data_IF_179500239106
#
_entry.id   IF_179500239106
#
_cell.length_a   1.000
_cell.length_b   1.000
_cell.length_c   1.000
_cell.angle_alpha   90.00
_cell.angle_beta   90.00
_cell.angle_gamma   90.00
#
_symmetry.space_group_name_H-M   'P 1'
#
loop_
_entity.id
_entity.type
_entity.pdbx_description
1 polymer ?
#
# COMPACT_ATOMS: atom_id res chain seq x y z
N UNK A 1 3.78 -0.73 26.66
CA UNK A 1 3.60 -2.22 26.88
C UNK A 1 3.53 -2.74 25.96
N UNK A 2 4.56 -3.66 25.51
CA UNK A 2 4.94 -4.34 24.88
C UNK A 2 4.10 -5.89 24.77
N UNK A 3 2.85 -5.83 23.59
CA UNK A 3 2.42 -6.97 23.00
C UNK A 3 3.03 -7.70 22.08
N UNK A 4 4.45 -8.27 22.69
CA UNK A 4 4.70 -8.99 21.26
C UNK A 4 3.63 -10.47 21.46
N UNK A 5 3.09 -10.26 20.37
CA UNK A 5 2.19 -11.34 19.94
C UNK A 5 3.29 -12.30 19.24
N UNK A 6 3.12 -13.39 20.26
CA UNK A 6 4.26 -14.19 19.65
C UNK A 6 3.31 -15.41 18.34
N UNK A 7 3.96 -14.60 17.18
CA UNK A 7 3.93 -15.25 15.48
C UNK A 7 4.52 -16.45 15.61
N UNK A 8 4.05 -17.71 15.30
CA UNK A 8 4.93 -18.54 15.29
C UNK A 8 5.94 -18.20 13.67
N UNK A 9 6.94 -18.85 13.84
CA UNK A 9 8.43 -18.62 12.75
C UNK A 9 8.06 -19.05 11.14
N UNK A 10 6.91 -19.88 11.29
CA UNK A 10 6.31 -20.59 10.19
C UNK A 10 5.81 -19.49 9.43
N UNK A 11 4.70 -18.89 10.44
CA UNK A 11 3.56 -17.74 10.09
C UNK A 11 4.14 -16.34 9.27
N UNK A 12 5.44 -16.28 10.53
CA UNK A 12 6.30 -15.05 10.37
C UNK A 12 7.15 -15.08 8.68
N UNK A 13 7.17 -16.38 8.52
CA UNK A 13 7.96 -16.13 7.06
C UNK A 13 6.69 -16.24 5.69
N UNK A 14 5.83 -16.62 6.05
CA UNK A 14 4.66 -16.97 5.26
C UNK A 14 4.20 -15.56 4.85
N UNK A 15 3.91 -14.16 6.01
CA UNK A 15 3.58 -12.94 5.88
C UNK A 15 4.63 -12.09 5.27
N UNK A 16 6.17 -12.18 5.91
CA UNK A 16 7.19 -11.92 4.71
C UNK A 16 7.30 -12.27 3.09
N UNK A 17 6.73 -13.52 2.77
CA UNK A 17 7.00 -14.10 1.73
C UNK A 17 5.89 -13.09 1.00
N UNK A 18 4.24 -12.75 1.41
CA UNK A 18 3.11 -11.97 0.90
C UNK A 18 3.88 -10.86 0.79
N UNK A 19 4.59 -10.11 1.85
CA UNK A 19 4.97 -8.16 1.89
C UNK A 19 5.63 -8.33 0.79
N UNK A 20 7.22 -9.06 0.27
CA UNK A 20 7.88 -9.19 -0.28
C UNK A 20 7.56 -9.27 -1.89
N UNK A 21 6.73 -10.24 -2.20
CA UNK A 21 5.85 -10.36 -3.56
C UNK A 21 4.57 -9.86 -3.66
N UNK A 22 4.30 -8.78 -2.73
CA UNK A 22 3.19 -7.90 -2.92
C UNK A 22 3.13 -6.76 -3.96
N UNK A 23 1.95 -7.22 -4.60
CA UNK A 23 1.62 -6.62 -6.08
C UNK A 23 0.03 -6.32 -6.09
N UNK A 24 -0.19 -5.10 -6.38
CA UNK A 24 -1.69 -4.48 -6.87
C UNK A 24 -2.23 -5.19 -7.82
N UNK A 25 -3.52 -5.65 -7.54
CA UNK A 25 -4.15 -6.42 -8.85
C UNK A 25 -4.63 -5.12 -9.80
N UNK A 26 -5.02 -5.35 -10.86
CA UNK A 26 -5.31 -4.18 -12.25
C UNK A 26 -6.79 -4.28 -11.73
N UNK A 27 -7.34 -4.65 -11.09
CA UNK A 27 -8.75 -4.28 -10.80
C UNK A 27 -8.87 -3.81 -9.37
N UNK A 28 -7.69 -4.14 -8.80
CA UNK A 28 -7.87 -3.81 -6.96
C UNK A 28 -7.80 -2.41 -6.97
N UNK A 29 -8.72 -1.35 -6.57
CA UNK A 29 -7.81 0.18 -6.02
C UNK A 29 -7.38 0.09 -4.71
N UNK A 30 -6.22 1.09 -4.77
CA UNK A 30 -5.06 1.28 -3.87
C UNK A 30 -5.77 1.32 -2.69
N UNK A 31 -6.91 2.01 -2.24
CA UNK A 31 -7.30 1.93 -0.87
C UNK A 31 -7.30 0.25 -0.42
N UNK A 32 -7.94 -0.71 -0.84
CA UNK A 32 -8.18 -2.27 -1.04
C UNK A 32 -6.74 -3.01 -0.71
N UNK A 33 -5.88 -2.66 -2.26
CA UNK A 33 -4.46 -2.71 -1.78
C UNK A 33 -3.90 -2.18 -0.52
N UNK A 34 -4.01 -1.05 -0.10
CA UNK A 34 -2.97 -0.87 1.25
C UNK A 34 -3.76 -1.29 2.08
N UNK A 35 -5.00 -1.52 2.66
CA UNK A 35 -5.75 -2.60 3.47
C UNK A 35 -5.25 -3.78 3.66
N UNK A 36 -5.41 -4.66 2.55
CA UNK A 36 -4.64 -6.00 2.89
C UNK A 36 -3.18 -6.12 2.62
N UNK A 37 -2.36 -4.68 2.17
CA UNK A 37 -0.85 -4.63 2.74
C UNK A 37 -0.78 -4.69 4.38
N UNK A 38 -1.43 -3.55 4.99
CA UNK A 38 -1.08 -2.97 6.02
C UNK A 38 -1.96 -4.55 7.17
N UNK A 39 -2.67 -5.23 6.79
CA UNK A 39 -3.23 -6.84 7.58
C UNK A 39 -2.08 -7.27 7.76
N UNK A 40 -1.17 -7.66 6.63
CA UNK A 40 0.13 -8.40 6.52
C UNK A 40 1.04 -7.85 6.84
N UNK A 41 1.72 -6.59 7.05
CA UNK A 41 2.13 -5.81 8.33
C UNK A 41 2.27 -5.88 9.46
N UNK A 42 0.64 -5.72 9.94
CA UNK A 42 0.31 -5.72 11.69
C UNK A 42 0.21 -7.29 12.06
N UNK A 43 0.10 -8.54 11.10
CA UNK A 43 0.18 -9.57 11.19
C UNK A 43 1.71 -10.30 11.53
N UNK A 44 3.01 -9.29 11.17
CA UNK A 44 3.78 -9.86 11.75
C UNK A 44 4.69 -8.81 12.59
N UNK A 45 5.44 -9.95 13.40
CA UNK A 45 6.22 -8.67 14.35
C UNK A 45 6.79 -7.85 14.09
N UNK A 46 6.59 -6.58 14.81
CA UNK A 46 7.59 -5.22 14.41
C UNK A 46 8.71 -5.22 14.49
N UNK A 47 9.81 -5.78 14.76
CA UNK A 47 11.04 -6.50 15.03
C UNK A 47 11.89 -6.91 14.04
N UNK A 48 11.11 -7.62 12.89
CA UNK A 48 11.34 -8.55 11.67
C UNK A 48 11.86 -7.56 10.60
N UNK A 49 11.29 -6.57 10.51
CA UNK A 49 11.57 -5.80 9.21
C UNK A 49 12.21 -4.33 9.68
N UNK A 50 13.13 -3.73 8.31
CA UNK A 50 13.53 -2.57 8.49
C UNK A 50 11.99 -1.47 8.39
N UNK A 51 11.79 -1.18 9.36
CA UNK A 51 10.76 0.05 9.24
C UNK A 51 10.80 1.05 7.66
N UNK A 52 11.77 0.73 6.93
CA UNK A 52 11.49 1.53 5.63
C UNK A 52 11.52 0.27 4.44
N UNK A 53 11.70 -0.74 4.67
CA UNK A 53 11.56 -1.61 4.09
C UNK A 53 10.39 -1.94 3.44
N UNK A 54 9.42 -2.11 3.87
CA UNK A 54 7.93 -1.83 3.22
C UNK A 54 7.58 -1.07 3.35
N UNK A 55 8.10 0.24 2.92
CA UNK A 55 7.69 1.69 1.98
C UNK A 55 7.82 1.10 0.79
N UNK A 56 9.40 1.01 0.59
CA UNK A 56 9.88 0.42 -1.13
C UNK A 56 9.22 -1.01 -1.62
N UNK A 57 8.95 -1.66 -0.86
CA UNK A 57 7.94 -3.05 -1.32
C UNK A 57 6.79 -2.26 -1.88
N UNK A 58 6.43 -1.94 -0.77
CA UNK A 58 4.79 -1.38 -1.17
C UNK A 58 4.66 -0.87 -2.51
N UNK A 59 5.56 0.64 -2.56
CA UNK A 59 5.53 0.73 -3.39
C UNK A 59 5.78 0.59 -4.82
N UNK A 60 6.57 -0.46 -5.21
CA UNK A 60 7.11 -1.29 -5.87
C UNK A 60 6.33 -2.18 -6.18
N UNK A 61 5.14 -2.98 -5.62
CA UNK A 61 3.89 -3.22 -6.31
C UNK A 61 2.69 -2.83 -6.36
N UNK A 62 3.28 -1.25 -6.05
CA UNK A 62 2.04 -0.98 -7.04
C UNK A 62 1.96 -0.04 -8.48
N UNK A 63 0.95 -0.30 -9.15
CA UNK A 63 0.55 0.12 -10.50
C UNK A 63 0.99 1.09 -10.73
N UNK A 64 1.14 1.30 -11.94
CA UNK A 64 2.25 3.22 -12.54
C UNK A 64 1.39 4.26 -12.47
N UNK A 65 -0.37 4.15 -12.45
CA UNK A 65 -1.46 4.76 -12.22
C UNK A 65 -1.22 5.74 -10.87
N UNK A 66 -1.45 4.70 -9.77
CA UNK A 66 -1.00 4.70 -8.24
C UNK A 66 0.09 5.01 -7.72
N UNK A 67 1.43 4.90 -7.87
CA UNK A 67 2.50 5.08 -7.91
C UNK A 67 2.70 6.62 -8.44
N UNK A 68 2.00 7.57 -9.59
CA UNK A 68 1.79 9.00 -9.94
C UNK A 68 1.03 9.91 -9.36
N UNK A 69 0.33 9.01 -8.71
CA UNK A 69 -0.69 9.51 -7.81
C UNK A 69 -0.36 9.67 -5.95
N UNK A 70 0.11 8.35 -5.86
CA UNK A 70 1.12 9.07 -4.44
C UNK A 70 2.39 10.46 -4.83
N UNK A 71 2.89 10.06 -5.78
CA UNK A 71 4.15 10.93 -5.97
C UNK A 71 3.78 12.31 -5.94
N UNK A 72 2.58 12.84 -6.97
CA UNK A 72 1.51 14.13 -6.90
C UNK A 72 1.15 14.29 -5.69
N UNK A 73 0.48 13.77 -4.47
CA UNK A 73 0.09 13.74 -3.29
C UNK A 73 1.81 13.90 -1.90
N UNK A 74 2.54 13.36 -2.71
CA UNK A 74 3.67 13.22 -1.39
C UNK A 74 4.52 14.56 -2.11
N UNK A 75 4.29 14.76 -3.54
CA UNK A 75 5.54 15.82 -4.04
C UNK A 75 6.77 14.83 -4.09
N UNK A 76 6.53 13.87 -4.52
CA UNK A 76 8.07 12.93 -4.65
C UNK A 76 8.87 12.41 -3.37
N UNK A 77 8.38 12.78 -2.44
CA UNK A 77 9.16 12.96 -1.27
C UNK A 77 8.57 11.79 -0.14
N UNK A 78 7.64 10.37 -0.65
CA UNK A 78 7.51 9.78 0.19
C UNK A 78 8.74 8.57 0.46
N UNK A 79 9.30 8.49 0.20
CA UNK A 79 10.90 7.72 -0.05
C UNK A 79 12.10 8.59 0.97
N UNK A 80 11.46 9.89 1.43
CA UNK A 80 12.30 10.65 2.65
C UNK A 80 11.58 10.91 3.83
N UNK A 81 10.24 10.31 4.03
CA UNK A 81 9.39 10.42 4.83
C UNK A 81 9.94 9.35 5.73
N UNK A 82 9.81 9.17 7.17
CA UNK A 82 9.97 8.30 8.10
C UNK A 82 8.62 7.55 7.93
N UNK A 83 8.56 6.22 8.61
CA UNK A 83 8.04 5.12 8.35
C UNK A 83 6.24 5.77 9.10
N UNK A 84 6.27 6.26 10.24
CA UNK A 84 5.18 6.65 10.67
C UNK A 84 4.62 7.61 10.25
N UNK A 85 5.24 8.58 9.00
CA UNK A 85 4.83 9.82 8.15
C UNK A 85 3.92 9.08 6.83
N UNK A 86 4.62 8.06 6.66
CA UNK A 86 3.92 7.71 5.27
C UNK A 86 2.60 6.81 5.90
N UNK A 87 2.97 6.07 6.91
CA UNK A 87 1.66 4.53 7.21
C UNK A 87 0.49 6.31 7.48
N UNK A 88 0.69 7.14 8.81
CA UNK A 88 -0.41 8.57 8.62
C UNK A 88 -0.97 8.96 7.08
N UNK A 89 0.22 9.19 6.41
CA UNK A 89 -0.34 9.65 4.81
C UNK A 89 -1.42 8.74 4.12
N UNK A 90 -1.25 7.73 3.91
CA UNK A 90 -1.75 6.47 3.83
C UNK A 90 -3.09 6.22 4.52
N UNK A 91 -3.29 6.21 5.58
CA UNK A 91 -4.20 6.19 6.39
C UNK A 91 -5.29 7.49 6.32
N UNK A 92 -4.52 8.81 6.28
CA UNK A 92 -5.50 9.94 5.77
C UNK A 92 -5.74 10.24 4.73
N UNK A 93 -5.26 8.95 3.82
CA UNK A 93 -5.75 9.27 2.20
C UNK A 93 -6.67 8.11 2.17
N UNK A 94 -6.78 7.43 2.70
CA UNK A 94 -7.73 5.81 3.06
C UNK A 94 -9.14 6.61 3.28
N UNK A 95 -8.83 7.42 4.65
CA UNK A 95 -10.15 7.89 5.23
C UNK A 95 -10.70 9.65 4.77
N UNK A 96 -10.05 9.98 3.95
CA UNK A 96 -10.22 11.23 3.11
C UNK A 96 -11.30 10.96 2.29
N UNK A 97 -11.47 9.75 1.72
CA UNK A 97 -12.47 9.57 0.35
C UNK A 97 -11.37 10.12 -0.23
N UNK A 98 -10.42 10.28 -0.79
CA UNK A 98 -9.74 10.28 -1.95
C UNK A 98 -10.18 9.85 -2.98
N UNK A 99 -10.29 10.43 -4.19
CA UNK A 99 -10.67 9.53 -5.50
C UNK A 99 -9.72 8.90 -5.69
N UNK A 100 -9.34 7.86 -5.21
CA UNK A 100 -8.62 6.46 -5.31
C UNK A 100 -8.98 5.73 -6.42
N UNK A 101 -9.90 5.63 -7.03
CA UNK A 101 -10.75 4.81 -7.79
C UNK A 101 -11.71 5.36 -9.03
N UNK A 102 -12.37 6.43 -8.62
CA UNK A 102 -13.04 7.08 -9.62
C UNK A 102 -12.55 7.40 -10.95
N UNK A 103 -11.07 7.50 -11.15
CA UNK A 103 -10.30 7.75 -12.79
C UNK A 103 -10.39 6.34 -13.22
N UNK A 104 -10.61 5.01 -12.78
CA UNK A 104 -11.23 3.87 -13.59
C UNK A 104 -12.31 4.11 -14.07
N UNK A 105 -13.25 4.30 -13.74
CA UNK A 105 -15.18 3.86 -13.74
C UNK A 105 -14.92 5.26 -14.83
N UNK A 106 -14.13 6.26 -15.42
CA UNK A 106 -14.62 7.57 -16.26
C UNK A 106 -13.86 6.80 -17.82
N UNK A 107 -13.42 5.79 -18.05
CA UNK A 107 -13.24 5.57 -19.43
C UNK A 107 -14.11 4.14 -19.43
N UNK A 108 -15.52 3.66 -19.69
CA UNK A 108 -15.82 3.39 -20.91
C UNK A 108 -16.77 3.90 -21.01
N UNK A 109 -17.21 4.29 -22.89
CA UNK A 109 -18.42 4.99 -23.40
C UNK A 109 -17.32 6.22 -23.50
N UNK A 110 -16.81 6.69 -24.72
CA UNK A 110 -18.09 6.78 -25.93
C UNK A 110 -17.37 6.25 -26.78
N UNK A 111 -17.77 4.84 -27.81
CA UNK A 111 -17.90 4.53 -28.90
C UNK A 111 -18.22 5.60 -30.01
N UNK A 112 -17.43 5.09 -31.48
CA UNK A 112 -17.39 6.25 -32.34
C UNK A 112 -18.86 6.63 -32.76
N UNK A 113 -18.98 7.79 -33.00
CA UNK A 113 -19.79 8.64 -33.81
C UNK A 113 -18.88 8.29 -35.28
N UNK A 114 -19.04 7.38 -36.59
CA UNK A 114 -19.64 7.48 -37.65
C UNK A 114 -20.17 8.49 -38.94
#
# INVERSE_FOLDING_TARGET
MFMTRYCPPSKTAEWRKKITNFEQEEDEILRDAWERFSDYFFQCPHHVFEEQFWIETFYGGLIQDDKILIDSLCQGKLMNMIPPQVTKFLEDMALKGYDWGLKRSGKRSTERRV
#
